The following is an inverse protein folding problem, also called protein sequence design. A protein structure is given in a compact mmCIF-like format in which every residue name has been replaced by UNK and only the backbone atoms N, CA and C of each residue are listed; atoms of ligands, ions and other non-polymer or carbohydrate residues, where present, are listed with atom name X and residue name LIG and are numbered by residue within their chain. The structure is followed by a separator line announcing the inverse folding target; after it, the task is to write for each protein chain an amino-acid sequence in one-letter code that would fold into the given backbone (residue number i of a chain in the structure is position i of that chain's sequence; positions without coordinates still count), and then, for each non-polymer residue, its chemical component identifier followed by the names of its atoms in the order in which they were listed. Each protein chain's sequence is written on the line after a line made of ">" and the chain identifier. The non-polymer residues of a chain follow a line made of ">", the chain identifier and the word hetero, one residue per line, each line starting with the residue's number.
data_IF_778773190111
#
_entry.id   IF_778773190111
#
_cell.length_a   1.000
_cell.length_b   1.000
_cell.length_c   1.000
_cell.angle_alpha   90.00
_cell.angle_beta   90.00
_cell.angle_gamma   90.00
#
_symmetry.space_group_name_H-M   'P 1'
#
loop_
_entity.id
_entity.type
_entity.pdbx_description
1 polymer ?
#
# COMPACT_ATOMS: atom_id res chain seq x y z
N UNK A 1 -12.84 -0.61 5.27
CA UNK A 1 -11.78 -0.92 5.07
C UNK A 1 -10.19 -0.58 6.13
N UNK A 2 -9.25 -1.17 6.07
CA UNK A 2 -8.04 -0.69 6.69
C UNK A 2 -6.97 0.39 6.65
N UNK A 3 -7.76 1.30 5.77
CA UNK A 3 -6.95 2.43 4.96
C UNK A 3 -7.13 3.98 5.74
N UNK A 4 -6.35 4.49 6.76
CA UNK A 4 -6.81 6.11 6.70
C UNK A 4 -6.97 6.86 5.18
N UNK A 5 -7.93 7.05 5.76
CA UNK A 5 -8.25 8.10 4.46
C UNK A 5 -8.11 9.79 4.22
N UNK A 6 -7.37 10.40 5.23
CA UNK A 6 -6.55 11.30 4.81
C UNK A 6 -5.21 10.93 3.81
N UNK A 7 -4.42 9.84 4.32
CA UNK A 7 -3.55 9.55 3.99
C UNK A 7 -3.33 9.06 2.58
N UNK A 8 -4.26 8.05 2.04
CA UNK A 8 -4.86 7.93 0.77
C UNK A 8 -5.15 8.74 0.16
N UNK A 9 -6.14 9.84 0.14
CA UNK A 9 -5.96 11.13 -0.44
C UNK A 9 -4.84 12.11 -0.81
N UNK A 10 -4.35 12.05 0.35
CA UNK A 10 -2.43 12.29 -0.18
C UNK A 10 -1.80 11.78 -1.08
N UNK A 11 -1.78 10.44 -0.77
CA UNK A 11 -0.94 9.42 -1.79
C UNK A 11 -1.89 9.81 -3.25
N UNK A 12 -3.09 9.86 -3.27
CA UNK A 12 -3.70 9.90 -4.80
C UNK A 12 -3.54 11.37 -5.23
N UNK A 13 -3.78 12.59 -4.60
CA UNK A 13 -3.16 13.38 -5.14
C UNK A 13 -1.74 13.68 -5.68
N UNK A 14 -0.44 13.26 -4.88
CA UNK A 14 0.52 13.27 -5.69
C UNK A 14 0.94 12.29 -6.45
N UNK A 15 0.18 11.39 -7.09
CA UNK A 15 0.09 10.23 -7.78
C UNK A 15 -0.25 10.89 -9.22
N UNK A 16 -1.49 11.48 -9.14
CA UNK A 16 -2.07 11.91 -9.94
C UNK A 16 -1.15 13.37 -10.88
N UNK A 17 -0.51 13.89 -10.16
CA UNK A 17 0.53 14.73 -10.69
C UNK A 17 1.56 14.08 -11.60
N UNK A 18 1.60 12.70 -11.99
CA UNK A 18 2.39 12.26 -12.61
C UNK A 18 1.69 10.92 -13.28
N UNK A 19 0.36 10.79 -13.28
CA UNK A 19 -0.51 9.99 -13.66
C UNK A 19 -0.67 8.79 -12.38
N UNK A 20 -2.05 8.95 -12.03
CA UNK A 20 -3.01 7.91 -10.92
C UNK A 20 -3.33 6.75 -11.70
N UNK A 21 -3.27 5.81 -11.75
CA UNK A 21 -3.88 4.96 -12.54
C UNK A 21 -5.41 4.57 -11.59
N UNK A 22 -5.99 4.22 -12.08
CA UNK A 22 -7.49 3.71 -11.98
C UNK A 22 -8.15 2.62 -12.50
N UNK A 23 -8.41 1.51 -11.54
CA UNK A 23 -9.34 0.10 -12.53
C UNK A 23 -10.34 -0.04 -11.69
N UNK A 24 -11.30 -0.69 -12.56
CA UNK A 24 -12.64 -1.19 -11.62
C UNK A 24 -12.80 -2.85 -12.53
N UNK A 25 -12.51 -3.57 -11.63
CA UNK A 25 -13.16 -4.74 -11.87
C UNK A 25 -14.23 -5.69 -10.81
N UNK A 26 -14.57 -6.53 -11.59
CA UNK A 26 -15.26 -7.41 -10.40
C UNK A 26 -14.71 -9.06 -10.92
N UNK A 27 -15.02 -9.32 -8.92
CA UNK A 27 -14.26 -10.98 -8.95
C UNK A 27 -15.43 -11.85 -9.70
N UNK A 28 -14.50 -13.25 -9.20
CA UNK A 28 -15.43 -14.28 -9.60
C UNK A 28 -17.16 -14.65 -8.35
N UNK A 29 -17.11 -13.70 -7.44
CA UNK A 29 -17.53 -13.64 -6.62
C UNK A 29 -19.28 -12.26 -6.97
N UNK A 30 -18.23 -11.44 -7.70
CA UNK A 30 -19.15 -10.33 -8.20
C UNK A 30 -18.77 -8.91 -7.49
N UNK A 31 -18.31 -8.83 -6.19
CA UNK A 31 -17.61 -8.30 -5.60
C UNK A 31 -17.02 -6.59 -6.88
N UNK A 32 -17.41 -5.69 -6.82
CA UNK A 32 -16.81 -4.59 -7.48
C UNK A 32 -16.03 -3.88 -6.30
N UNK A 33 -14.54 -3.53 -7.21
CA UNK A 33 -12.86 -3.52 -6.69
C UNK A 33 -13.18 -2.09 -7.76
N UNK A 34 -12.23 -1.31 -6.62
CA UNK A 34 -11.65 -0.66 -6.98
C UNK A 34 -10.22 -0.58 -7.02
N UNK A 35 -9.69 -0.33 -8.19
CA UNK A 35 -7.75 -0.56 -7.69
C UNK A 35 -7.34 0.99 -8.44
N UNK A 36 -6.26 1.14 -7.44
CA UNK A 36 -5.48 2.53 -7.78
C UNK A 36 -4.06 2.59 -7.47
N UNK A 37 -3.58 3.19 -8.39
CA UNK A 37 -2.42 3.10 -7.92
C UNK A 37 -1.46 3.87 -8.38
N UNK A 38 -0.06 4.86 -7.67
CA UNK A 38 1.16 5.21 -8.08
C UNK A 38 2.21 4.66 -8.34
N UNK A 39 3.64 5.08 -8.61
CA UNK A 39 4.12 4.57 -8.98
C UNK A 39 5.14 3.69 -8.39
N UNK A 40 4.85 3.94 -7.23
CA UNK A 40 5.40 2.38 -6.42
C UNK A 40 4.90 1.89 -5.03
N UNK A 41 3.04 2.41 -5.29
CA UNK A 41 2.18 1.59 -4.31
C UNK A 41 0.97 1.19 -5.07
N UNK A 42 0.73 0.35 -4.60
CA UNK A 42 -1.12 0.30 -5.26
C UNK A 42 -2.27 -0.30 -3.73
N UNK A 43 -3.30 0.14 -4.25
CA UNK A 43 -4.44 -0.26 -3.48
C UNK A 43 -5.86 -0.75 -4.59
N UNK A 44 -6.11 -2.00 -3.75
CA UNK A 44 -7.12 -2.99 -4.38
C UNK A 44 -7.96 -2.71 -3.27
N UNK A 45 -9.09 -2.00 -3.42
CA UNK A 45 -10.33 -2.05 -2.36
C UNK A 45 -11.99 -2.60 -2.42
N UNK A 46 -12.79 -3.67 -2.04
CA UNK A 46 -14.03 -3.63 -2.14
C UNK A 46 -14.58 -2.30 -2.51
N UNK A 47 -15.50 -1.75 -3.58
CA UNK A 47 -15.89 -0.40 -3.43
C UNK A 47 -16.89 -0.35 -2.34
N UNK A 48 -17.93 -1.16 -1.71
CA UNK A 48 -18.81 -1.36 -1.06
C UNK A 48 -18.23 -1.22 0.71
N UNK A 49 -16.85 -0.86 0.67
CA UNK A 49 -16.48 -1.03 2.15
C UNK A 49 -15.43 0.70 2.01
N UNK A 50 -15.95 1.13 0.37
CA UNK A 50 -14.82 2.40 0.45
C UNK A 50 -15.89 3.74 1.42
N UNK A 51 -15.75 4.35 2.16
CA UNK A 51 -16.38 5.49 2.71
C UNK A 51 -16.55 6.53 1.67
N UNK A 52 -18.34 6.55 2.05
CA UNK A 52 -18.62 7.87 0.89
C UNK A 52 -18.45 9.23 0.66
N UNK A 53 -17.31 9.51 1.70
CA UNK A 53 -16.63 10.82 1.47
C UNK A 53 -15.23 10.32 0.76
N UNK A 54 -14.45 9.39 0.96
CA UNK A 54 -13.36 9.00 0.17
C UNK A 54 -13.60 8.66 -1.38
N UNK A 55 -14.57 8.37 -1.58
CA UNK A 55 -15.46 7.79 -2.86
C UNK A 55 -15.82 9.02 -3.39
N UNK A 56 -16.18 10.26 -2.76
CA UNK A 56 -16.57 11.40 -3.14
C UNK A 56 -15.10 12.17 -3.86
N UNK A 57 -13.99 11.93 -2.68
CA UNK A 57 -12.64 12.77 -3.07
C UNK A 57 -12.22 11.70 -4.27
N UNK A 58 -11.79 10.58 -4.33
CA UNK A 58 -12.22 10.25 -5.32
C UNK A 58 -12.28 10.52 -6.86
N UNK A 59 -13.82 10.34 -7.34
CA UNK A 59 -14.72 10.80 -8.07
C UNK A 59 -14.57 12.49 -8.65
N UNK A 60 -14.24 13.44 -7.37
CA UNK A 60 -13.44 14.85 -7.23
C UNK A 60 -12.02 14.74 -7.94
N UNK A 61 -11.29 13.87 -7.77
CA UNK A 61 -10.10 13.91 -8.53
C UNK A 61 -9.58 13.60 -9.83
N UNK A 62 -10.78 12.89 -10.32
CA UNK A 62 -10.49 11.97 -11.26
C UNK A 62 -11.58 11.99 -12.59
N UNK A 63 -12.95 12.74 -11.97
CA UNK A 63 -13.93 13.09 -12.91
C UNK A 63 -14.90 11.83 -12.90
N UNK A 64 -14.50 10.49 -13.38
CA UNK A 64 -15.40 9.79 -13.11
C UNK A 64 -14.83 8.40 -12.81
N UNK A 65 -15.82 7.43 -12.04
CA UNK A 65 -14.71 6.02 -11.86
C UNK A 65 -14.59 5.24 -13.70
N UNK A 66 -14.13 4.65 -13.72
CA UNK A 66 -14.42 3.37 -14.97
C UNK A 66 -15.42 2.53 -14.54
N UNK A 67 -15.70 2.05 -15.70
CA UNK A 67 -16.78 0.90 -15.60
C UNK A 67 -16.14 -0.39 -15.27
N UNK A 68 -16.54 -1.12 -15.35
CA UNK A 68 -16.22 -2.34 -14.68
C UNK A 68 -15.58 -3.30 -15.89
N UNK A 69 -14.17 -3.54 -15.81
CA UNK A 69 -13.29 -3.89 -17.06
C UNK A 69 -12.76 -2.80 -17.61
N UNK A 70 -12.78 -1.60 -17.05
CA UNK A 70 -12.23 -0.39 -17.99
C UNK A 70 -11.11 -0.18 -16.75
N UNK A 71 -10.06 0.75 -17.15
CA UNK A 71 -8.79 1.48 -16.73
C UNK A 71 -8.27 2.40 -17.07
N UNK A 72 -7.74 3.75 -16.63
CA UNK A 72 -7.21 4.85 -17.60
C UNK A 72 -6.22 5.32 -16.49
N UNK A 73 -5.25 5.93 -16.97
CA UNK A 73 -4.13 6.66 -16.06
C UNK A 73 -5.18 8.21 -15.57
N UNK A 74 -5.32 9.14 -14.40
CA UNK A 74 -5.77 9.72 -14.52
C UNK A 74 -4.89 11.25 -14.19
N UNK A 75 -4.67 12.65 -14.83
CA UNK A 75 -3.83 13.55 -15.05
C UNK A 75 -4.72 14.54 -14.98
N UNK A 76 -4.14 16.07 -14.20
CA UNK A 76 -4.73 17.54 -14.91
C UNK A 76 -5.05 17.65 -16.25
N UNK A 77 -3.95 16.71 -17.29
CA UNK A 77 -4.93 16.78 -18.47
C UNK A 77 -5.95 15.94 -19.18
N UNK A 78 -6.50 15.48 -17.95
CA UNK A 78 -7.72 14.45 -18.43
C UNK A 78 -7.20 12.70 -18.20
N UNK A 79 -8.11 11.91 -18.42
CA UNK A 79 -7.93 10.42 -18.25
C UNK A 79 -7.63 9.98 -19.57
N UNK A 80 -6.46 9.15 -19.45
CA UNK A 80 -5.90 8.42 -20.92
C UNK A 80 -6.30 7.15 -20.58
N UNK A 81 -7.18 6.35 -21.80
CA UNK A 81 -7.52 4.96 -21.09
C UNK A 81 -6.11 4.17 -21.43
N UNK A 82 -6.00 2.96 -20.89
CA UNK A 82 -5.27 2.01 -20.47
C UNK A 82 -5.29 1.00 -20.41
N UNK A 83 -4.54 -0.23 -21.70
CA UNK A 83 -4.64 -1.29 -22.14
C UNK A 83 -3.66 -2.37 -21.52
N UNK A 84 -2.30 -2.34 -21.06
CA UNK A 84 -1.49 -2.64 -20.67
C UNK A 84 -1.28 -2.94 -19.06
N UNK A 85 -1.40 -1.39 -18.33
CA UNK A 85 -1.30 -1.45 -16.90
C UNK A 85 -2.43 -2.15 -15.93
N UNK A 86 -1.98 -3.26 -14.75
CA UNK A 86 -2.47 -3.78 -13.99
C UNK A 86 -3.78 -3.13 -13.71
N UNK A 87 -5.05 -3.83 -13.53
CA UNK A 87 -5.86 -3.49 -12.60
C UNK A 87 -6.69 -3.86 -11.70
N UNK A 88 -5.47 -4.91 -10.58
CA UNK A 88 -5.51 -5.21 -9.52
C UNK A 88 -4.39 -5.61 -9.18
N UNK A 89 -3.84 -5.88 -7.73
CA UNK A 89 -2.92 -5.87 -7.17
C UNK A 89 -2.66 -7.52 -7.80
N UNK A 90 -1.51 -7.74 -7.69
CA UNK A 90 -0.79 -8.96 -8.43
C UNK A 90 -0.41 -9.96 -6.97
N UNK A 91 -1.07 -10.80 -6.33
CA UNK A 91 -0.36 -11.66 -5.06
C UNK A 91 0.44 -12.69 -5.37
N UNK A 92 0.60 -12.61 -6.43
CA UNK A 92 1.43 -14.23 -6.53
C UNK A 92 2.73 -13.88 -6.34
N UNK A 93 4.02 -14.85 -5.69
CA UNK A 93 4.90 -14.97 -4.92
C UNK A 93 4.95 -13.92 -3.62
N UNK A 94 3.91 -13.68 -3.30
CA UNK A 94 3.40 -12.87 -1.46
C UNK A 94 3.25 -14.58 -1.09
N UNK A 95 4.32 -15.00 0.04
CA UNK A 95 4.02 -16.22 0.85
C UNK A 95 3.15 -16.01 2.33
N UNK A 96 3.30 -16.55 3.01
CA UNK A 96 2.79 -16.63 4.25
C UNK A 96 3.89 -15.87 5.20
N UNK A 97 5.13 -15.58 4.88
CA UNK A 97 6.08 -14.88 5.47
C UNK A 97 5.71 -13.38 6.02
N UNK A 98 5.82 -12.92 7.26
CA UNK A 98 5.98 -11.26 7.46
C UNK A 98 6.81 -10.39 7.29
N UNK A 99 7.14 -9.58 7.51
CA UNK A 99 8.41 -8.40 8.23
C UNK A 99 7.61 -7.95 9.47
N UNK A 100 8.44 -7.75 10.14
CA UNK A 100 8.38 -7.25 11.60
C UNK A 100 8.44 -5.97 10.90
N UNK A 101 7.60 -5.10 11.69
CA UNK A 101 7.73 -3.51 12.23
C UNK A 101 7.99 -2.98 12.66
N UNK A 102 9.64 -2.16 12.30
CA UNK A 102 10.61 -1.92 13.91
C UNK A 102 10.49 -0.37 14.26
N UNK A 103 10.72 0.15 15.63
CA UNK A 103 10.71 1.63 15.75
C UNK A 103 12.12 2.56 14.79
N UNK A 104 12.89 1.61 14.59
CA UNK A 104 13.67 2.40 13.38
C UNK A 104 13.13 3.16 12.29
N UNK A 105 13.45 4.45 12.54
CA UNK A 105 13.53 5.25 11.10
C UNK A 105 14.61 6.15 10.47
N UNK A 106 14.90 6.01 9.79
CA UNK A 106 16.09 6.10 8.83
C UNK A 106 15.57 7.66 7.71
N UNK A 107 16.25 8.57 7.97
CA UNK A 107 15.64 9.64 6.79
C UNK A 107 16.57 9.30 5.89
N UNK A 108 16.21 9.22 4.66
CA UNK A 108 16.70 8.85 3.35
C UNK A 108 17.09 9.92 2.03
N UNK A 109 17.08 9.54 1.19
CA UNK A 109 17.44 11.07 -0.41
C UNK A 109 16.05 11.67 -0.16
N UNK A 110 16.57 12.90 0.09
CA UNK A 110 15.29 13.86 -0.17
C UNK A 110 14.52 14.17 0.97
N UNK A 111 15.16 13.75 2.24
CA UNK A 111 14.52 14.14 3.78
C UNK A 111 13.51 12.87 3.43
N UNK A 112 13.27 11.72 3.13
CA UNK A 112 12.19 10.63 2.64
C UNK A 112 12.28 9.78 4.22
N UNK A 113 11.49 10.10 5.04
CA UNK A 113 11.61 9.29 6.45
C UNK A 113 11.00 7.84 5.75
N UNK A 114 11.67 6.81 5.99
CA UNK A 114 11.99 5.06 5.84
C UNK A 114 11.68 4.17 7.09
N UNK A 115 10.99 3.86 7.16
CA UNK A 115 10.53 2.84 8.04
C UNK A 115 11.48 1.52 8.06
N UNK A 116 12.36 0.93 8.28
CA UNK A 116 12.67 -0.42 8.63
C UNK A 116 11.77 -1.41 8.96
N UNK A 117 11.87 -2.65 8.01
CA UNK A 117 11.18 -3.75 8.69
C UNK A 117 12.38 -4.81 8.13
N UNK A 118 11.80 -5.69 9.15
CA UNK A 118 12.51 -6.80 9.47
C UNK A 118 12.40 -8.37 9.42
N UNK A 119 12.68 -9.27 8.31
CA UNK A 119 12.95 -10.38 8.65
C UNK A 119 13.17 -10.94 9.84
N UNK A 120 12.96 -11.27 10.61
CA UNK A 120 13.26 -12.40 12.12
C UNK A 120 14.20 -13.46 11.51
N UNK A 121 13.77 -14.53 10.66
CA UNK A 121 14.56 -15.72 10.21
C UNK A 121 15.82 -15.46 10.18
N UNK A 122 15.61 -14.63 8.77
CA UNK A 122 16.86 -13.93 8.01
C UNK A 122 17.40 -12.82 8.96
N UNK A 123 17.14 -11.78 9.36
CA UNK A 123 18.26 -10.76 9.74
C UNK A 123 17.84 -10.06 9.30
N UNK A 124 17.39 -9.63 7.93
CA UNK A 124 17.36 -8.88 6.74
C UNK A 124 16.66 -8.01 6.60
N UNK A 125 16.80 -6.49 6.44
CA UNK A 125 16.31 -5.14 6.50
C UNK A 125 15.96 -4.64 5.17
N UNK A 126 14.23 -4.39 5.17
CA UNK A 126 13.40 -3.78 4.06
C UNK A 126 13.08 -2.32 4.28
N UNK A 127 13.62 -1.40 3.69
CA UNK A 127 13.32 -0.26 4.33
C UNK A 127 12.24 0.05 3.36
N UNK A 128 10.85 1.22 4.01
CA UNK A 128 9.28 1.21 3.11
C UNK A 128 10.06 2.80 3.61
N UNK A 129 8.89 3.38 2.29
CA UNK A 129 8.50 4.43 3.09
C UNK A 129 7.41 4.68 4.13
N UNK A 130 7.63 5.42 5.14
CA UNK A 130 7.12 5.45 6.40
C UNK A 130 5.55 5.41 6.21
N UNK A 131 5.66 6.89 5.44
CA UNK A 131 4.18 6.36 4.55
C UNK A 131 3.14 5.51 4.90
N UNK A 132 3.63 4.53 4.46
CA UNK A 132 2.71 2.88 4.37
C UNK A 132 2.26 2.33 5.43
N UNK A 133 3.29 2.88 6.78
CA UNK A 133 2.83 2.59 8.30
C UNK A 133 1.72 3.43 8.83
N UNK A 134 2.06 4.95 8.58
CA UNK A 134 1.21 5.62 8.89
C UNK A 134 -0.55 5.65 8.12
N UNK A 135 -0.71 4.63 6.78
CA UNK A 135 -2.02 4.59 6.00
C UNK A 135 -2.66 3.59 6.98
N UNK A 136 -1.83 2.56 7.70
CA UNK A 136 -2.25 1.52 8.15
C UNK A 136 -3.62 1.99 9.63
N UNK A 137 -4.23 1.74 9.44
CA UNK A 137 -5.62 2.19 10.21
C UNK A 137 -6.31 1.46 10.68
N UNK A 138 -6.36 0.55 11.38
CA UNK A 138 -7.80 -0.81 12.23
C UNK A 138 -8.62 0.20 12.46
N UNK A 139 -8.66 0.82 13.37
CA UNK A 139 -9.79 1.85 13.49
C UNK A 139 -10.88 1.96 12.63
N UNK A 140 -10.23 2.03 11.26
CA UNK A 140 -10.75 2.28 9.90
C UNK A 140 -12.15 1.19 10.13
N UNK A 141 -11.44 0.05 10.70
CA UNK A 141 -12.24 -0.94 9.80
C UNK A 141 -13.82 -1.55 10.38
N UNK A 142 -15.02 -1.92 9.77
CA UNK A 142 -16.30 -2.01 9.95
C UNK A 142 -16.32 -3.33 10.66
N UNK A 143 -16.51 -4.32 11.49
CA UNK A 143 -16.36 -5.96 12.21
C UNK A 143 -17.48 -5.88 12.04
N UNK A 144 -18.27 -5.51 12.08
CA UNK A 144 -19.99 -5.62 12.60
C UNK A 144 -20.19 -6.06 11.05
N UNK A 145 -19.49 -5.81 9.80
CA UNK A 145 -19.33 -5.81 8.36
C UNK A 145 -18.70 -7.16 7.78
N UNK A 146 -17.98 -7.71 8.84
CA UNK A 146 -17.35 -8.70 8.38
C UNK A 146 -15.62 -8.13 8.15
N UNK A 147 -15.37 -7.51 7.96
CA UNK A 147 -13.63 -7.08 7.99
C UNK A 147 -13.18 -7.23 9.24
N UNK A 148 -11.73 -7.89 8.23
CA UNK A 148 -10.93 -7.90 9.59
C UNK A 148 -9.73 -7.08 9.41
N UNK A 149 -9.03 -7.31 10.78
CA UNK A 149 -7.86 -5.89 10.80
C UNK A 149 -6.71 -7.01 10.18
N UNK A 150 -5.61 -5.76 10.23
CA UNK A 150 -3.99 -6.59 9.27
C UNK A 150 -3.01 -5.94 10.43
N UNK A 151 -2.06 -6.93 10.65
CA UNK A 151 -1.21 -6.91 11.63
C UNK A 151 0.29 -6.30 10.63
N UNK A 152 1.29 -7.78 10.34
CA UNK A 152 2.52 -7.49 9.68
C UNK A 152 1.97 -7.43 8.15
N UNK A 153 2.99 -6.91 7.27
CA UNK A 153 2.51 -7.07 5.57
C UNK A 153 3.75 -8.44 5.46
N UNK A 154 2.96 -9.19 4.56
CA UNK A 154 3.44 -9.86 3.94
C UNK A 154 4.37 -9.83 2.96
N UNK A 155 5.78 -10.45 2.19
CA UNK A 155 6.01 -10.00 1.64
C UNK A 155 7.05 -10.72 0.62
N UNK A 156 7.43 -10.04 -0.23
CA UNK A 156 8.05 -10.68 -1.60
C UNK A 156 9.60 -9.93 -1.57
N UNK A 157 10.49 -10.71 -1.64
CA UNK A 157 11.85 -9.31 -1.48
C UNK A 157 11.91 -8.90 -2.77
N UNK A 158 11.20 -9.39 -3.92
CA UNK A 158 11.25 -8.75 -5.73
C UNK A 158 10.36 -7.84 -5.46
N UNK A 159 8.97 -8.14 -4.88
CA UNK A 159 7.97 -7.45 -5.23
C UNK A 159 7.49 -6.27 -4.37
N UNK A 160 7.91 -6.58 -3.01
CA UNK A 160 8.14 -5.32 -1.75
C UNK A 160 6.92 -6.30 -0.38
N UNK A 161 5.83 -5.27 -0.16
CA UNK A 161 4.90 -5.49 1.18
C UNK A 161 3.69 -5.37 0.84
N UNK A 162 2.73 -6.51 1.05
CA UNK A 162 1.36 -6.40 0.77
C UNK A 162 0.54 -7.06 2.23
N UNK A 163 -0.36 -5.74 2.54
CA UNK A 163 -1.25 -5.65 3.15
C UNK A 163 -2.46 -6.47 3.11
N UNK A 164 -3.05 -7.45 3.03
CA UNK A 164 -4.77 -7.52 3.27
C UNK A 164 -5.19 -7.98 4.02
N UNK A 165 -7.02 -7.50 3.83
CA UNK A 165 -7.83 -8.22 4.67
C UNK A 165 -8.77 -8.97 3.47
N UNK A 166 -9.99 -9.32 3.83
CA UNK A 166 -11.21 -9.67 2.61
C UNK A 166 -11.81 -8.60 1.84
N UNK A 167 -11.58 -7.35 2.44
CA UNK A 167 -12.01 -5.98 1.51
C UNK A 167 -11.07 -4.88 0.96
N UNK A 168 -9.69 -5.07 1.37
CA UNK A 168 -8.65 -3.54 1.31
C UNK A 168 -7.03 -4.74 1.11
N UNK A 169 -6.66 -4.04 0.33
CA UNK A 169 -5.16 -4.75 -0.23
C UNK A 169 -4.56 -3.59 -0.54
N UNK A 170 -3.05 -3.63 -0.07
CA UNK A 170 -2.49 -2.55 0.00
C UNK A 170 -0.78 -3.03 -0.70
N UNK A 171 -0.52 -2.73 -1.83
CA UNK A 171 1.00 -3.31 -1.87
C UNK A 171 1.62 -1.73 -2.27
N UNK A 172 3.23 -2.20 -1.59
CA UNK A 172 3.95 -1.02 -1.79
C UNK A 172 5.62 -1.69 -1.85
N UNK A 173 6.43 -0.89 -2.59
CA UNK A 173 7.93 -1.25 -3.33
C UNK A 173 8.72 -0.83 -2.13
N UNK A 174 10.07 -1.58 -1.82
CA UNK A 174 11.09 -1.48 -0.95
C UNK A 174 11.29 -0.60 -1.55
N UNK A 175 12.33 0.64 -0.40
CA UNK A 175 13.47 1.67 -1.42
C UNK A 175 14.66 1.00 -1.20
N UNK A 176 15.23 1.40 -2.19
CA UNK A 176 16.81 1.89 -2.51
C UNK A 176 16.69 3.25 -1.40
N UNK A 177 18.24 2.93 -1.07
CA UNK A 177 18.84 3.92 0.25
C UNK A 177 20.02 4.05 -0.14
N UNK A 178 20.75 4.25 -0.87
CA UNK A 178 22.14 4.66 -1.45
C UNK A 178 22.81 5.19 -0.48
N UNK A 179 21.90 6.62 0.24
CA UNK A 179 22.39 7.32 1.36
C UNK A 179 22.95 6.55 2.48
N UNK A 180 21.84 5.64 2.90
CA UNK A 180 22.05 4.85 4.39
C UNK A 180 22.72 3.68 4.23
N UNK A 181 23.17 3.68 3.11
CA UNK A 181 23.72 2.04 2.47
C UNK A 181 24.70 1.61 3.33
N UNK A 182 25.23 2.43 4.03
CA UNK A 182 26.79 1.74 5.12
C UNK A 182 26.20 1.18 6.70
N UNK A 183 24.98 2.81 6.83
CA UNK A 183 24.24 1.89 7.88
C UNK A 183 23.57 0.62 7.93
N UNK A 184 22.43 0.91 6.72
CA UNK A 184 21.83 -0.91 6.12
C UNK A 184 22.70 -1.94 6.72
N UNK A 185 23.67 -1.90 6.06
CA UNK A 185 24.75 -2.73 5.97
C UNK A 185 25.31 -3.48 7.36
N UNK A 186 25.60 -2.26 8.41
CA UNK A 186 25.91 -2.06 10.09
C UNK A 186 24.89 -2.88 10.56
N UNK A 187 23.51 -2.50 10.46
CA UNK A 187 22.24 -3.58 10.84
C UNK A 187 21.94 -4.73 10.25
N UNK A 188 22.48 -5.14 9.53
CA UNK A 188 22.07 -6.69 8.78
C UNK A 188 22.92 -7.77 9.71
N UNK A 189 21.77 -8.50 10.27
CA UNK A 189 21.84 -9.23 11.33
C UNK A 189 21.52 -9.13 12.62
N UNK A 190 21.70 -7.75 13.09
CA UNK A 190 21.30 -7.54 14.22
C UNK A 190 19.75 -6.97 14.48
N UNK A 191 19.44 -7.74 14.89
CA UNK A 191 17.94 -7.46 15.79
C UNK A 191 17.57 -6.10 16.02
N UNK A 192 16.65 -5.84 15.70
CA UNK A 192 16.48 -4.31 15.52
C UNK A 192 14.65 -4.38 15.85
N UNK A 193 14.23 -5.97 15.95
CA UNK A 193 12.49 -5.74 16.61
C UNK A 193 12.15 -4.87 17.48
N UNK A 194 10.78 -4.43 17.89
CA UNK A 194 10.51 -4.38 19.02
C UNK A 194 10.41 -4.87 20.45
N UNK A 195 11.22 -4.85 21.69
CA UNK A 195 11.26 -5.69 22.41
C UNK A 195 9.04 -5.67 22.88
N UNK A 196 9.03 -7.38 22.99
CA UNK A 196 7.74 -7.62 23.12
C UNK A 196 7.32 -6.90 24.84
N UNK A 197 7.08 -6.10 25.06
CA UNK A 197 6.67 -5.56 26.77
C UNK A 197 5.98 -7.41 27.64
N UNK A 198 6.66 -7.81 28.51
CA UNK A 198 6.47 -8.68 29.23
C UNK A 198 5.12 -8.11 29.89
N UNK A 199 4.17 -9.10 29.80
CA UNK A 199 2.80 -8.40 30.54
C UNK A 199 2.85 -8.94 31.82
#
# INVERSE_FOLDING_TARGET
>A
MFLSTSVLNNLMKKAYKTGLVVARTQDAQGNDWLYLAGSYWEVSVNKDFIPKKTLGDIITLIGELPKPGERFKATKEGNQIEIEMPMAINEEGFGTDTLTITDVILIGTQGTAQRLLQDELTGRIYPINNVFISIINNAMIENERGEYSVTEPFFNPIRGILWKNNVCKLRAHFRTDDKNIKVLKSLKGVDITPEVPEE
#
